data_IF_702065239088
#
_entry.id   IF_702065239088
#
_cell.length_a   1.000
_cell.length_b   1.000
_cell.length_c   1.000
_cell.angle_alpha   90.00
_cell.angle_beta   90.00
_cell.angle_gamma   90.00
#
_symmetry.space_group_name_H-M   'P 1'
#
loop_
_entity.id
_entity.type
_entity.pdbx_description
1 polymer ?
#
# COMPACT_ATOMS: atom_id res chain seq x y z
N UNK A 1 4.90 -19.84 11.56
CA UNK A 1 3.95 -21.49 10.86
C UNK A 1 3.14 -21.17 9.58
N UNK A 2 4.35 -21.20 8.64
CA UNK A 2 3.76 -20.77 7.53
C UNK A 2 4.50 -21.84 6.05
N UNK A 3 5.30 -22.97 7.03
CA UNK A 3 6.21 -23.85 5.93
C UNK A 3 4.22 -25.23 5.41
N UNK A 4 3.41 -25.09 6.21
CA UNK A 4 2.66 -26.34 5.89
C UNK A 4 1.89 -25.76 4.73
N UNK A 5 1.58 -24.74 4.26
CA UNK A 5 0.62 -24.62 3.47
C UNK A 5 1.73 -25.01 2.02
N UNK A 6 2.62 -24.82 1.87
CA UNK A 6 3.87 -25.21 0.73
C UNK A 6 3.62 -26.59 0.44
N UNK A 7 2.98 -27.34 1.24
CA UNK A 7 2.82 -28.90 0.54
C UNK A 7 1.95 -29.55 -0.12
N UNK A 8 0.80 -28.62 -0.15
CA UNK A 8 -0.65 -29.07 -0.33
C UNK A 8 -1.10 -28.61 -1.66
N UNK A 9 0.14 -27.67 -2.41
CA UNK A 9 -0.76 -26.91 -3.94
C UNK A 9 0.44 -27.03 -4.48
N UNK A 10 -0.03 -27.73 -6.01
CA UNK A 10 0.90 -28.31 -6.88
C UNK A 10 1.90 -26.34 -7.62
N UNK A 11 2.65 -27.29 -7.66
CA UNK A 11 3.70 -25.89 -8.58
C UNK A 11 3.00 -25.07 -9.54
N UNK A 12 2.45 -24.94 -10.40
CA UNK A 12 1.32 -24.70 -11.25
C UNK A 12 0.46 -23.53 -10.44
N UNK A 13 -0.30 -23.80 -9.38
CA UNK A 13 -1.13 -23.22 -8.52
C UNK A 13 -0.68 -22.01 -8.15
N UNK A 14 0.62 -21.52 -7.97
CA UNK A 14 1.24 -20.73 -7.63
C UNK A 14 0.84 -19.13 -8.55
N UNK A 15 0.61 -19.51 -9.60
CA UNK A 15 0.99 -18.64 -10.95
C UNK A 15 -0.64 -18.33 -11.27
N UNK A 16 -1.63 -19.37 -11.17
CA UNK A 16 -2.43 -19.10 -11.76
C UNK A 16 -3.92 -18.31 -10.90
N UNK A 17 -4.41 -17.37 -11.53
CA UNK A 17 -5.23 -16.70 -10.76
C UNK A 17 -6.33 -17.19 -10.44
N UNK A 18 -6.78 -17.22 -8.67
CA UNK A 18 -8.09 -17.41 -8.29
C UNK A 18 -9.14 -16.72 -8.67
N UNK A 19 -10.09 -17.56 -9.21
CA UNK A 19 -11.22 -17.00 -9.87
C UNK A 19 -12.42 -15.79 -8.91
N UNK A 20 -12.29 -16.50 -7.23
CA UNK A 20 -12.53 -16.03 -6.63
C UNK A 20 -11.92 -14.91 -5.57
N UNK A 21 -10.65 -14.90 -5.65
CA UNK A 21 -10.19 -14.19 -4.95
C UNK A 21 -9.75 -13.05 -6.15
N UNK A 22 -9.24 -12.96 -7.10
CA UNK A 22 -8.92 -12.18 -7.84
C UNK A 22 -7.34 -12.35 -7.98
N UNK A 23 -7.18 -13.05 -7.26
CA UNK A 23 -5.27 -13.27 -6.72
C UNK A 23 -4.73 -14.27 -6.80
N UNK A 24 -3.29 -14.29 -7.38
CA UNK A 24 -2.54 -16.15 -7.20
C UNK A 24 -2.10 -16.19 -5.34
N UNK A 25 -1.63 -17.61 -5.61
CA UNK A 25 -1.14 -17.95 -4.52
C UNK A 25 0.11 -17.01 -4.15
N UNK A 26 0.88 -17.03 -5.47
CA UNK A 26 2.36 -16.07 -5.48
C UNK A 26 2.58 -14.79 -4.59
N UNK A 27 1.02 -14.06 -5.29
CA UNK A 27 0.93 -12.75 -5.10
C UNK A 27 0.40 -12.62 -3.29
N UNK A 28 -0.30 -13.42 -2.76
CA UNK A 28 -0.54 -13.64 -1.31
C UNK A 28 0.70 -14.07 -0.33
N UNK A 29 1.70 -14.85 -0.86
CA UNK A 29 2.44 -15.11 -0.67
C UNK A 29 3.60 -13.76 -0.19
N UNK A 30 3.99 -12.92 -1.20
CA UNK A 30 4.50 -12.04 -1.40
C UNK A 30 4.16 -10.49 0.03
N UNK A 31 2.62 -10.80 0.04
CA UNK A 31 1.56 -9.76 0.29
C UNK A 31 2.20 -9.60 2.17
N UNK A 32 1.92 -11.33 2.59
CA UNK A 32 2.62 -11.54 3.64
C UNK A 32 3.99 -11.43 4.19
N UNK A 33 4.91 -11.45 3.12
CA UNK A 33 6.20 -11.27 3.15
C UNK A 33 6.95 -9.59 3.67
N UNK A 34 5.89 -8.84 3.14
CA UNK A 34 5.93 -7.69 3.00
C UNK A 34 4.92 -7.16 4.18
N UNK A 35 3.96 -8.01 5.06
CA UNK A 35 3.73 -7.42 6.08
C UNK A 35 4.37 -8.08 7.32
N UNK A 36 5.21 -9.02 6.98
CA UNK A 36 6.48 -9.50 7.96
C UNK A 36 7.74 -8.66 7.76
N UNK A 37 7.43 -7.73 7.26
CA UNK A 37 9.01 -7.07 7.01
C UNK A 37 8.65 -6.53 8.53
N UNK A 38 9.93 -6.85 9.74
CA UNK A 38 9.77 -5.77 11.04
C UNK A 38 10.70 -5.36 10.79
N UNK A 39 10.65 -4.42 12.38
CA UNK A 39 11.71 -3.18 12.26
C UNK A 39 13.00 -3.72 12.35
N UNK A 40 14.43 -3.51 11.89
CA UNK A 40 15.44 -3.80 12.20
C UNK A 40 15.23 -3.43 13.29
N UNK A 41 16.22 -4.52 14.69
CA UNK A 41 16.49 -4.22 15.98
C UNK A 41 17.88 -3.68 15.91
N UNK A 42 18.45 -3.45 15.16
CA UNK A 42 19.85 -2.49 15.35
C UNK A 42 20.55 -1.97 13.37
N UNK A 43 21.30 -0.94 13.98
CA UNK A 43 22.10 -0.78 12.69
C UNK A 43 22.26 -1.26 11.59
N UNK A 44 22.93 -2.83 11.62
CA UNK A 44 23.40 -3.60 11.25
C UNK A 44 22.81 -4.48 10.18
N UNK A 45 21.89 -4.83 11.10
CA UNK A 45 20.45 -5.47 10.22
C UNK A 45 19.67 -4.27 9.32
N UNK A 46 19.89 -3.22 9.09
CA UNK A 46 19.11 -2.17 8.30
C UNK A 46 19.22 -2.46 6.37
N UNK A 47 20.45 -3.06 6.79
CA UNK A 47 20.80 -3.21 4.89
C UNK A 47 20.56 -4.74 4.55
N UNK A 48 20.40 -5.77 5.55
CA UNK A 48 19.45 -7.00 5.40
C UNK A 48 18.42 -6.75 5.21
N UNK A 49 17.52 -6.23 5.91
CA UNK A 49 16.07 -5.52 5.42
C UNK A 49 16.70 -4.86 4.07
N UNK A 50 17.18 -4.35 4.08
CA UNK A 50 16.96 -3.03 2.32
C UNK A 50 17.36 -3.94 1.53
N UNK A 51 18.20 -5.34 1.89
CA UNK A 51 18.53 -6.14 0.65
C UNK A 51 16.91 -7.34 0.67
N UNK A 52 16.07 -7.98 1.55
CA UNK A 52 15.03 -8.42 2.00
C UNK A 52 14.05 -7.90 0.69
N UNK A 53 13.48 -6.37 0.89
CA UNK A 53 12.99 -5.65 -0.12
C UNK A 53 13.37 -5.52 -1.07
N UNK A 54 14.76 -5.38 -1.54
CA UNK A 54 14.78 -5.43 -3.08
C UNK A 54 14.42 -6.38 -3.75
N UNK A 55 14.99 -7.79 -2.60
CA UNK A 55 14.28 -9.04 -3.30
C UNK A 55 13.11 -9.32 -3.53
N UNK A 56 11.81 -8.63 -2.72
CA UNK A 56 10.40 -9.06 -2.38
C UNK A 56 10.16 -7.96 -3.72
N UNK A 57 10.73 -6.79 -3.96
CA UNK A 57 10.51 -5.47 -5.51
C UNK A 57 10.55 -6.01 -6.71
N UNK A 58 11.71 -7.14 -6.79
CA UNK A 58 12.18 -8.01 -7.75
C UNK A 58 11.01 -9.24 -8.12
N UNK A 59 10.95 -9.77 -7.21
CA UNK A 59 9.75 -10.76 -7.05
C UNK A 59 8.46 -10.41 -7.50
N UNK A 60 8.08 -9.25 -7.16
CA UNK A 60 6.75 -8.28 -7.78
C UNK A 60 6.79 -8.27 -9.16
N UNK A 61 7.76 -7.12 -9.31
CA UNK A 61 8.11 -7.43 -10.68
C UNK A 61 7.95 -8.08 -11.98
N UNK A 62 8.45 -9.24 -11.36
CA UNK A 62 8.41 -10.54 -12.54
C UNK A 62 7.38 -11.47 -11.67
N UNK A 63 6.17 -11.16 -11.45
CA UNK A 63 5.10 -12.15 -10.70
C UNK A 63 4.60 -12.40 -11.63
N UNK A 64 4.12 -14.08 -12.13
CA UNK A 64 3.28 -14.13 -13.29
C UNK A 64 2.28 -14.69 -13.22
N UNK A 65 1.04 -14.00 -13.54
CA UNK A 65 -0.25 -14.42 -12.81
C UNK A 65 -0.87 -14.78 -14.60
N UNK A 66 -1.39 -15.96 -14.33
CA UNK A 66 -1.60 -16.73 -15.11
C UNK A 66 -3.14 -16.80 -14.95
N UNK A 67 -4.30 -16.76 -16.35
CA UNK A 67 -6.08 -16.82 -16.16
C UNK A 67 -6.17 -18.20 -16.17
N UNK A 68 -6.98 -18.89 -15.19
CA UNK A 68 -7.49 -19.96 -15.78
C UNK A 68 -7.99 -20.56 -17.16
N UNK A 69 -7.68 -21.36 -17.40
CA UNK A 69 -8.07 -21.84 -19.22
C UNK A 69 -9.58 -21.61 -18.63
N UNK A 70 -10.23 -21.41 -20.17
CA UNK A 70 -11.36 -21.80 -20.33
C UNK A 70 -12.98 -20.43 -19.53
N UNK A 71 -12.43 -19.38 -19.31
CA UNK A 71 -12.74 -18.46 -18.85
C UNK A 71 -13.88 -17.44 -20.30
N UNK A 72 -14.76 -17.03 -20.36
CA UNK A 72 -15.16 -15.93 -21.31
C UNK A 72 -14.15 -14.83 -21.06
N UNK A 73 -14.00 -14.44 -22.30
CA UNK A 73 -13.18 -13.49 -23.31
C UNK A 73 -13.20 -12.24 -22.26
N UNK A 74 -14.26 -11.69 -21.53
CA UNK A 74 -14.50 -10.38 -20.72
C UNK A 74 -14.08 -10.79 -19.55
N UNK A 75 -14.09 -11.71 -18.75
CA UNK A 75 -13.86 -12.44 -17.34
C UNK A 75 -12.66 -12.72 -17.46
N UNK A 76 -12.17 -12.87 -18.56
CA UNK A 76 -10.38 -13.13 -18.48
C UNK A 76 -9.27 -11.75 -18.60
N UNK A 77 -9.75 -10.69 -19.72
CA UNK A 77 -9.29 -9.26 -19.14
C UNK A 77 -9.68 -8.42 -18.27
N UNK A 78 -11.40 -8.93 -17.62
CA UNK A 78 -11.27 -8.33 -16.07
C UNK A 78 -10.21 -8.70 -14.68
N UNK A 79 -10.24 -10.46 -15.10
CA UNK A 79 -9.45 -11.38 -14.30
C UNK A 79 -7.75 -10.91 -14.55
N UNK A 80 -7.43 -10.59 -15.22
CA UNK A 80 -5.97 -10.33 -15.41
C UNK A 80 -5.45 -8.88 -14.88
N UNK A 81 -6.71 -7.60 -15.23
CA UNK A 81 -6.50 -6.39 -15.11
C UNK A 81 -6.54 -6.45 -13.29
N UNK A 82 -7.59 -6.76 -13.07
CA UNK A 82 -7.60 -6.95 -11.07
C UNK A 82 -6.61 -7.62 -10.60
N UNK A 83 -5.67 -8.91 -11.19
CA UNK A 83 -4.69 -9.27 -10.44
C UNK A 83 -3.48 -8.33 -10.90
N UNK A 84 -3.26 -7.72 -11.99
CA UNK A 84 -2.10 -6.48 -12.08
C UNK A 84 -2.49 -5.28 -11.03
N UNK A 85 -3.50 -4.75 -11.21
CA UNK A 85 -3.73 -3.82 -10.07
C UNK A 85 -3.57 -3.99 -9.13
N UNK A 86 -3.68 -5.11 -8.32
CA UNK A 86 -3.27 -5.75 -6.74
C UNK A 86 -1.72 -5.93 -6.93
N UNK A 87 -1.04 -6.21 -8.25
CA UNK A 87 0.28 -6.35 -7.89
C UNK A 87 1.50 -5.23 -7.98
N UNK A 88 0.51 -3.86 -8.72
CA UNK A 88 0.73 -2.79 -8.54
C UNK A 88 0.65 -2.28 -7.20
N UNK A 89 -0.44 -2.47 -6.78
CA UNK A 89 -0.85 -1.78 -4.92
C UNK A 89 -0.01 -2.51 -4.63
N UNK A 90 0.73 -3.69 -4.37
CA UNK A 90 1.72 -4.27 -3.71
C UNK A 90 3.11 -4.03 -3.61
N UNK A 91 3.90 -3.20 -4.77
CA UNK A 91 4.60 -2.64 -4.76
C UNK A 91 4.72 -1.26 -4.21
N UNK A 92 3.66 -0.60 -4.22
CA UNK A 92 3.26 0.80 -3.42
C UNK A 92 2.99 0.22 -1.95
N UNK A 93 2.63 -0.82 -1.35
CA UNK A 93 2.37 -1.39 -0.01
C UNK A 93 4.15 -1.78 0.28
N UNK A 94 4.74 -2.18 -0.64
CA UNK A 94 5.74 -2.39 -0.17
C UNK A 94 7.07 -1.30 -0.26
N UNK A 95 6.56 -0.20 -1.21
CA UNK A 95 7.41 0.76 -0.85
C UNK A 95 6.99 1.80 0.78
N UNK A 96 5.96 1.86 0.74
CA UNK A 96 5.42 2.38 2.05
C UNK A 96 5.95 2.07 3.63
N UNK A 97 5.36 0.31 3.45
CA UNK A 97 6.13 -0.23 4.46
C UNK A 97 7.86 -0.09 4.90
N UNK A 98 8.38 0.10 3.99
CA UNK A 98 9.97 -0.02 3.99
C UNK A 98 10.39 1.77 4.27
N UNK A 99 9.10 2.56 3.87
CA UNK A 99 9.28 4.00 4.11
C UNK A 99 8.83 4.37 5.33
N UNK A 100 8.40 4.04 6.23
CA UNK A 100 7.90 3.88 7.25
C UNK A 100 9.29 3.65 8.30
N UNK A 101 9.56 2.36 8.29
CA UNK A 101 10.74 1.66 8.46
C UNK A 101 12.05 3.00 8.52
N UNK A 102 12.32 3.25 7.57
CA UNK A 102 13.36 4.13 7.47
C UNK A 102 13.44 5.70 8.00
N UNK A 103 11.46 6.17 8.33
CA UNK A 103 11.39 7.17 9.09
C UNK A 103 12.06 7.50 10.37
N UNK A 104 11.61 6.02 11.11
CA UNK A 104 12.17 5.70 12.33
C UNK A 104 13.24 5.42 12.85
N UNK A 105 14.10 4.94 11.62
CA UNK A 105 15.50 5.08 11.62
C UNK A 105 16.49 6.20 11.56
N UNK A 106 15.81 6.98 11.23
CA UNK A 106 16.25 8.38 10.45
C UNK A 106 17.44 9.14 10.81
N UNK A 107 18.14 8.59 12.19
CA UNK A 107 19.22 9.29 13.20
C UNK A 107 20.45 8.97 12.13
N UNK A 108 20.31 7.39 11.38
CA UNK A 108 21.81 6.83 11.37
C UNK A 108 22.14 6.21 10.18
N UNK A 109 21.55 6.30 9.55
CA UNK A 109 21.28 5.42 7.65
C UNK A 109 21.46 6.40 6.66
N UNK A 110 21.80 7.44 6.42
CA UNK A 110 22.15 8.13 5.65
C UNK A 110 22.38 7.30 3.96
N UNK A 111 22.84 6.14 4.17
CA UNK A 111 24.08 5.68 2.95
C UNK A 111 23.26 5.01 2.39
N UNK A 112 21.69 4.31 2.98
CA UNK A 112 20.60 3.75 1.82
C UNK A 112 19.90 4.48 0.77
N UNK A 113 20.25 4.40 -0.22
CA UNK A 113 18.92 4.74 -1.58
C UNK A 113 17.92 4.19 -0.79
N UNK A 114 16.58 5.44 -1.60
CA UNK A 114 15.43 4.78 -1.47
C UNK A 114 15.33 3.65 -2.13
N UNK A 115 14.17 2.79 -2.21
CA UNK A 115 13.99 1.72 -3.09
C UNK A 115 12.97 1.84 -4.19
N UNK A 116 12.18 2.73 -4.05
CA UNK A 116 11.32 3.32 -5.14
C UNK A 116 11.97 4.60 -5.33
N UNK A 117 11.87 5.54 -6.77
CA UNK A 117 12.07 6.39 -6.71
C UNK A 117 10.41 7.37 -6.61
N UNK A 118 10.32 8.59 -6.76
CA UNK A 118 9.41 9.60 -6.31
C UNK A 118 8.56 9.31 -7.94
N UNK A 119 8.85 9.63 -8.71
CA UNK A 119 8.73 9.14 -10.09
C UNK A 119 8.07 7.76 -10.35
N UNK A 120 8.52 7.25 -9.95
CA UNK A 120 8.16 4.84 -10.23
C UNK A 120 6.68 5.32 -8.91
N UNK A 121 6.55 5.86 -8.35
CA UNK A 121 5.68 5.83 -7.06
C UNK A 121 4.17 6.58 -7.82
N UNK A 122 4.99 7.44 -8.46
CA UNK A 122 3.84 8.24 -9.13
C UNK A 122 3.19 7.41 -10.24
N UNK A 123 4.26 6.72 -10.90
CA UNK A 123 4.06 5.75 -12.12
C UNK A 123 2.82 4.76 -11.58
N UNK A 124 3.68 3.56 -10.63
CA UNK A 124 2.94 2.74 -10.21
C UNK A 124 1.24 3.01 -9.77
N UNK A 125 1.42 4.73 -9.14
CA UNK A 125 -0.28 5.08 -9.05
C UNK A 125 -0.86 5.64 -9.96
N UNK A 126 -0.45 6.19 -10.92
CA UNK A 126 -1.39 6.39 -12.46
C UNK A 126 -1.84 5.16 -13.20
N UNK A 127 -0.95 3.85 -12.84
CA UNK A 127 -1.19 2.80 -13.67
C UNK A 127 -2.60 2.19 -13.12
N UNK A 128 -2.03 2.15 -11.75
CA UNK A 128 -3.48 1.22 -10.96
C UNK A 128 -4.58 2.25 -11.12
N UNK A 129 -4.87 3.50 -11.16
CA UNK A 129 -6.03 4.01 -11.52
C UNK A 129 -6.19 4.11 -13.05
N UNK A 130 -5.93 4.22 -13.91
CA UNK A 130 -5.85 3.85 -15.64
C UNK A 130 -6.16 2.43 -15.40
N UNK A 131 -5.85 1.15 -15.11
CA UNK A 131 -6.42 0.05 -14.85
C UNK A 131 -7.79 -0.14 -14.46
N UNK A 132 -7.86 0.54 -13.58
CA UNK A 132 -9.35 0.59 -12.68
C UNK A 132 -10.59 1.41 -13.46
N UNK A 133 -9.92 2.75 -13.69
CA UNK A 133 -11.17 3.27 -14.53
C UNK A 133 -11.12 2.63 -16.16
N UNK A 134 -9.93 2.02 -16.87
CA UNK A 134 -10.69 1.31 -17.87
C UNK A 134 -11.07 -0.14 -17.81
N UNK A 135 -11.37 -0.26 -16.94
CA UNK A 135 -12.37 -1.87 -16.72
C UNK A 135 -13.30 -1.37 -15.57
N UNK A 136 -14.69 -0.74 -15.96
CA UNK A 136 -15.62 -0.60 -14.79
C UNK A 136 -16.23 -1.82 -14.30
N UNK A 137 -16.03 -3.10 -15.05
CA UNK A 137 -16.03 -4.53 -14.91
C UNK A 137 -15.90 -5.26 -13.89
N UNK A 138 -14.65 -4.95 -13.32
CA UNK A 138 -13.97 -5.75 -11.91
C UNK A 138 -14.71 -5.58 -10.79
N UNK A 139 -15.81 -4.74 -10.48
CA UNK A 139 -16.96 -4.68 -9.29
C UNK A 139 -17.87 -5.78 -9.53
N UNK A 140 -18.06 -6.11 -10.38
CA UNK A 140 -18.82 -7.48 -10.28
C UNK A 140 -18.05 -9.01 -10.62
N UNK A 141 -16.94 -8.97 -10.58
CA UNK A 141 -16.37 -10.16 -10.40
C UNK A 141 -15.35 -10.03 -9.35
N UNK A 142 -15.26 -10.75 -8.29
CA UNK A 142 -15.61 -11.27 -7.05
C UNK A 142 -13.84 -10.78 -6.19
N UNK A 143 -13.14 -10.09 -6.79
CA UNK A 143 -11.92 -9.39 -6.46
C UNK A 143 -12.06 -7.65 -6.52
N UNK A 144 -12.43 -7.41 -5.38
CA UNK A 144 -12.77 -6.28 -4.37
C UNK A 144 -11.43 -4.86 -4.96
N UNK A 145 -11.74 -4.49 -5.69
CA UNK A 145 -10.82 -3.16 -6.04
C UNK A 145 -10.48 -2.01 -5.33
N UNK A 146 -11.05 -2.04 -3.83
CA UNK A 146 -10.94 -1.07 -3.10
C UNK A 146 -9.22 -1.15 -2.07
N UNK A 147 -9.06 -2.35 -1.99
CA UNK A 147 -7.53 -2.10 -2.02
C UNK A 147 -6.90 -1.98 -2.73
N UNK A 148 -6.82 -1.69 -4.10
CA UNK A 148 -5.85 -0.91 -4.96
C UNK A 148 -5.95 -0.06 -5.16
N UNK A 149 -7.12 0.87 -4.91
CA UNK A 149 -7.45 2.48 -5.02
C UNK A 149 -7.00 2.89 -3.63
N UNK A 150 -7.36 2.08 -2.95
CA UNK A 150 -6.60 2.53 -1.28
C UNK A 150 -5.48 3.01 -1.38
N UNK A 151 -4.50 2.07 -1.99
CA UNK A 151 -3.38 1.97 -2.18
C UNK A 151 -2.63 3.31 -3.06
N UNK A 152 -3.38 3.45 -4.11
CA UNK A 152 -3.36 4.70 -4.96
C UNK A 152 -3.77 5.73 -4.68
N UNK A 153 -4.40 6.21 -3.54
CA UNK A 153 -5.40 6.91 -2.87
C UNK A 153 -4.28 7.55 -1.94
N UNK A 154 -3.66 6.54 -1.01
CA UNK A 154 -2.58 6.75 -0.18
C UNK A 154 -1.81 7.00 -0.63
N UNK A 155 -1.36 6.81 -1.82
CA UNK A 155 0.45 7.44 -2.64
C UNK A 155 -0.09 8.60 -3.68
N UNK A 156 -1.26 9.35 -3.47
CA UNK A 156 -1.90 10.23 -4.92
C UNK A 156 -1.64 12.06 -3.76
N UNK A 157 -0.47 12.67 -4.65
CA UNK A 157 0.10 13.61 -3.68
C UNK A 157 -0.16 15.17 -4.50
N UNK A 158 -0.92 14.85 -5.85
CA UNK A 158 -0.97 15.95 -6.71
C UNK A 158 -2.96 15.50 -6.70
N UNK A 159 -3.45 16.88 -6.87
CA UNK A 159 -4.53 17.13 -6.75
C UNK A 159 -5.41 16.61 -8.49
N UNK A 160 -4.44 16.31 -9.46
CA UNK A 160 -5.19 15.39 -10.28
C UNK A 160 -5.57 13.99 -10.46
N UNK A 161 -4.30 13.14 -9.55
CA UNK A 161 -4.34 12.17 -9.17
C UNK A 161 -5.88 11.58 -8.22
N UNK A 162 -5.81 12.57 -6.68
CA UNK A 162 -6.93 12.99 -6.09
C UNK A 162 -7.95 12.53 -6.50
N UNK A 163 -8.37 13.67 -7.51
CA UNK A 163 -9.48 13.79 -8.21
C UNK A 163 -9.77 12.12 -9.16
N UNK A 164 -9.03 11.94 -9.41
CA UNK A 164 -9.50 10.51 -10.06
C UNK A 164 -9.50 9.45 -9.11
N UNK A 165 -8.90 9.39 -7.65
CA UNK A 165 -9.18 8.83 -6.79
C UNK A 165 -11.00 8.69 -6.35
N UNK A 166 -10.92 10.19 -6.15
CA UNK A 166 -12.40 10.07 -5.81
C UNK A 166 -13.28 9.80 -6.69
N UNK A 167 -13.35 10.22 -7.70
CA UNK A 167 -14.37 9.67 -9.05
C UNK A 167 -14.30 8.12 -8.70
N UNK A 168 -13.83 7.46 -8.67
CA UNK A 168 -13.40 6.11 -8.84
C UNK A 168 -14.58 6.01 -7.90
N UNK A 169 -14.02 6.11 -6.67
CA UNK A 169 -14.75 5.81 -5.17
C UNK A 169 -16.43 6.63 -5.50
N UNK A 170 -16.75 7.44 -5.98
CA UNK A 170 -18.12 7.76 -6.16
C UNK A 170 -18.87 6.93 -7.19
N UNK A 171 -17.94 6.60 -7.99
CA UNK A 171 -18.42 5.34 -9.03
C UNK A 171 -18.62 4.17 -8.46
N UNK A 172 -17.90 3.14 -7.51
CA UNK A 172 -18.21 2.41 -6.78
C UNK A 172 -19.25 2.46 -5.44
N UNK A 173 -19.39 3.64 -4.68
CA UNK A 173 -20.28 3.98 -3.83
C UNK A 173 -21.91 3.99 -4.47
N UNK A 174 -21.92 4.62 -6.06
CA UNK A 174 -23.48 4.19 -6.52
C UNK A 174 -23.61 2.85 -7.14
N UNK A 175 -22.60 1.75 -7.06
CA UNK A 175 -22.95 0.35 -7.13
C UNK A 175 -23.37 -0.49 -6.12
N UNK A 176 -23.18 0.45 -4.60
CA UNK A 176 -24.20 0.00 -3.43
C UNK A 176 -23.47 -1.49 -3.11
N UNK A 177 -23.05 -2.24 -3.88
CA UNK A 177 -22.09 -3.63 -3.67
C UNK A 177 -21.63 -4.12 -2.12
N UNK A 178 -20.43 -2.90 -1.94
CA UNK A 178 -19.88 -2.76 -0.65
C UNK A 178 -19.84 -1.58 0.30
N UNK A 179 -20.20 -2.39 1.25
CA UNK A 179 -20.61 -1.20 2.65
C UNK A 179 -19.43 -0.85 3.36
N UNK A 180 -18.01 -1.23 2.84
CA UNK A 180 -16.92 -0.49 3.26
C UNK A 180 -16.25 0.56 2.75
N UNK A 181 -16.93 0.95 0.91
CA UNK A 181 -16.53 1.98 0.31
C UNK A 181 -15.99 3.23 1.03
N UNK A 182 -17.49 3.86 1.52
CA UNK A 182 -17.29 5.31 2.37
C UNK A 182 -16.41 5.11 3.56
N UNK A 183 -16.48 4.49 4.45
CA UNK A 183 -15.23 3.82 5.29
C UNK A 183 -13.80 4.56 4.64
N UNK A 184 -13.29 4.09 3.77
CA UNK A 184 -12.11 3.37 3.01
C UNK A 184 -11.80 4.82 2.35
N UNK A 185 -13.06 5.57 1.67
CA UNK A 185 -13.28 6.94 1.03
C UNK A 185 -12.45 8.20 2.56
N UNK A 186 -13.53 7.78 3.53
CA UNK A 186 -12.69 8.63 4.60
C UNK A 186 -11.59 8.41 5.06
N UNK A 187 -11.01 7.16 5.17
CA UNK A 187 -9.79 7.53 5.64
C UNK A 187 -8.60 7.97 4.64
N UNK A 188 -8.70 7.85 3.64
CA UNK A 188 -7.95 8.32 2.28
C UNK A 188 -7.67 10.12 2.70
N UNK A 189 -9.20 10.60 2.45
CA UNK A 189 -9.40 12.11 2.56
C UNK A 189 -8.91 12.39 3.90
N UNK A 190 -8.64 11.54 5.53
CA UNK A 190 -8.21 12.20 6.61
C UNK A 190 -6.24 12.22 6.17
N UNK A 191 -5.98 11.09 5.01
CA UNK A 191 -4.71 10.86 4.84
C UNK A 191 -3.95 12.43 4.42
N UNK A 192 -4.64 12.78 3.44
CA UNK A 192 -4.64 14.24 2.41
C UNK A 192 -4.65 15.44 3.90
N UNK A 193 -5.83 14.87 4.04
CA UNK A 193 -5.56 16.37 5.14
C UNK A 193 -4.71 16.49 6.06
N UNK A 194 -4.31 15.28 6.41
CA UNK A 194 -2.77 14.94 7.31
C UNK A 194 -2.12 15.43 6.78
N UNK A 195 -1.65 15.76 5.26
CA UNK A 195 -0.64 15.47 4.73
C UNK A 195 -0.35 17.19 4.51
N UNK A 196 -1.59 17.70 4.23
CA UNK A 196 -1.49 19.06 3.90
C UNK A 196 -1.65 19.78 5.02
N UNK A 197 -2.06 19.42 6.09
CA UNK A 197 -1.53 19.99 7.28
C UNK A 197 -0.26 20.59 7.60
N UNK A 198 0.28 19.46 7.67
CA UNK A 198 1.83 19.36 7.63
C UNK A 198 2.72 20.22 7.13
N UNK A 199 2.54 20.44 5.62
CA UNK A 199 2.76 21.42 5.10
C UNK A 199 2.83 22.79 4.67
N UNK A 200 1.72 23.53 5.85
CA UNK A 200 1.83 24.41 5.99
C UNK A 200 1.98 25.15 7.79
N UNK A 201 3.03 23.89 8.12
CA UNK A 201 3.93 24.18 9.60
C UNK A 201 4.69 25.11 8.76
N UNK A 202 5.64 26.57 9.55
CA UNK A 202 6.44 27.25 9.02
C UNK A 202 7.63 26.78 9.89
N UNK A 203 8.86 25.90 9.06
CA UNK A 203 9.90 25.84 9.13
C UNK A 203 10.91 26.55 10.23
N UNK A 204 10.34 26.64 12.04
CA UNK A 204 10.77 27.95 12.75
C UNK A 204 12.46 27.49 12.88
N UNK A 205 13.01 27.82 12.07
CA UNK A 205 14.71 28.37 12.20
C UNK A 205 14.85 28.25 13.93
N UNK A 206 15.28 27.10 14.09
CA UNK A 206 15.43 26.81 15.18
C UNK A 206 16.90 27.76 15.52
N UNK A 207 16.65 28.93 15.97
CA UNK A 207 17.66 29.89 16.58
C UNK A 207 18.09 29.30 17.81
N UNK A 208 19.26 28.64 17.77
CA UNK A 208 20.24 28.80 19.28
C UNK A 208 20.07 29.62 20.30
N UNK A 209 19.64 29.27 21.57
CA UNK A 209 19.69 30.01 22.84
C UNK A 209 19.45 29.59 23.94
N UNK A 210 20.14 29.09 24.93
CA UNK A 210 20.09 28.97 26.21
C UNK A 210 18.74 27.89 26.60
N UNK A 211 19.44 26.72 28.15
CA UNK A 211 18.97 26.71 28.84
C UNK A 211 18.28 27.52 29.92
N UNK A 212 17.04 26.76 30.18
CA UNK A 212 16.61 27.67 31.37
C UNK A 212 15.25 26.10 31.67
N UNK A 213 14.33 25.90 33.07
CA UNK A 213 13.97 24.62 33.23
C UNK A 213 12.48 23.89 33.26
N UNK A 214 13.01 22.28 33.28
CA UNK A 214 11.78 21.89 32.99
C UNK A 214 10.33 22.20 33.62
N UNK A 215 9.35 22.35 32.67
CA UNK A 215 7.96 21.76 33.22
C UNK A 215 7.71 21.34 31.60
N UNK A 216 6.51 20.82 31.47
CA UNK A 216 6.00 20.28 30.77
C UNK A 216 6.30 19.93 28.95
N UNK A 217 6.63 18.56 29.06
CA UNK A 217 6.82 18.11 28.32
C UNK A 217 6.51 16.67 27.70
N UNK A 218 5.31 16.72 28.01
CA UNK A 218 4.27 15.45 28.13
C UNK A 218 2.83 15.67 26.91
N UNK A 219 3.75 16.00 25.92
CA UNK A 219 2.71 15.59 24.18
C UNK A 219 3.68 15.91 23.38
N UNK A 220 4.77 15.09 23.00
CA UNK A 220 5.52 15.46 21.93
C UNK A 220 5.15 13.95 21.41
N UNK A 221 3.91 14.36 20.48
CA UNK A 221 3.83 13.12 19.20
C UNK A 221 4.18 13.24 18.06
N UNK A 222 5.35 13.15 18.30
CA UNK A 222 6.40 12.55 17.77
C UNK A 222 6.35 12.26 15.97
N UNK A 223 6.66 12.29 14.92
CA UNK A 223 6.86 12.75 13.67
C UNK A 223 6.42 10.98 13.44
N UNK A 224 5.68 10.58 13.59
CA UNK A 224 5.16 9.40 13.08
C UNK A 224 5.33 9.47 11.32
N UNK A 225 5.76 8.82 10.75
CA UNK A 225 5.66 8.83 9.51
C UNK A 225 3.91 8.68 9.02
N UNK A 226 3.61 9.11 7.67
CA UNK A 226 2.20 9.71 7.20
C UNK A 226 1.65 8.05 7.61
N UNK A 227 2.41 6.81 7.16
CA UNK A 227 1.81 5.48 7.15
C UNK A 227 1.98 4.92 8.70
N UNK A 228 2.96 5.45 9.75
CA UNK A 228 2.28 4.91 11.05
C UNK A 228 0.52 5.54 11.72
N UNK A 229 0.49 6.79 11.03
CA UNK A 229 -0.46 7.45 11.04
C UNK A 229 -2.11 6.27 10.28
N UNK A 230 -1.63 5.91 8.90
CA UNK A 230 -2.38 5.45 8.88
C UNK A 230 -2.76 3.67 8.87
N UNK A 231 -1.82 3.57 9.85
CA UNK A 231 -1.76 1.98 10.33
C UNK A 231 -2.78 1.84 11.85
N UNK A 232 -2.49 3.19 12.39
CA UNK A 232 -3.12 3.52 13.96
C UNK A 232 -4.50 3.66 13.22
N UNK A 233 -4.87 4.67 11.95
CA UNK A 233 -6.12 4.45 11.44
C UNK A 233 -7.02 3.55 11.33
N UNK A 234 -6.06 2.49 10.50
CA UNK A 234 -6.40 1.10 10.52
C UNK A 234 -7.14 0.28 11.28
N UNK A 235 -5.97 0.38 12.30
CA UNK A 235 -6.47 -0.66 13.60
C UNK A 235 -7.33 0.46 14.87
N UNK A 236 -7.38 1.06 14.64
CA UNK A 236 -8.79 2.06 15.26
C UNK A 236 -9.88 1.61 14.56
N UNK A 237 -10.01 1.44 13.76
CA UNK A 237 -10.99 1.45 12.39
C UNK A 237 -11.21 -0.36 12.77
N UNK A 238 -11.84 -0.93 13.65
CA UNK A 238 -12.91 -2.08 14.10
C UNK A 238 -13.44 -2.69 12.22
N UNK A 239 -12.76 -3.21 11.57
CA UNK A 239 -13.48 -4.37 11.15
C UNK A 239 -14.46 -5.20 11.67
N UNK A 240 -16.05 -4.65 11.56
CA UNK A 240 -16.72 -5.51 11.79
C UNK A 240 -17.04 -6.23 10.24
N UNK A 241 -16.20 -7.27 10.16
CA UNK A 241 -16.61 -7.96 9.34
C UNK A 241 -17.52 -9.62 9.56
N UNK A 242 -18.80 -8.47 10.22
CA UNK A 242 -20.43 -9.27 10.26
C UNK A 242 -21.30 -8.65 8.83
#
# INVERSE_FOLDING_TARGET
MTLTLLQWMGPTDHFQINTYTGLTSGLLLLINQITDLEYPSNSKLVADHHRIAADIKTSLEGLRQDVPPNLLFSTTVQLSASAEAYRLACLLYLHHKVASIRARIAVRTTSLSPLFSQSEVLHLTSQILSLLEDNPGLTRTVANRLWPIFMAGSSANDDFLRLRVLNLFEQIEKDRRFWNVAPVRMMILKIWRHRDIHVDEPVVSTRKYKKAPAKEAEYRQGSGSDWDCILEMMANFTWSLT
#
